data_IF_282416254098
#
_entry.id   IF_282416254098
#
_cell.length_a   1.000
_cell.length_b   1.000
_cell.length_c   1.000
_cell.angle_alpha   90.00
_cell.angle_beta   90.00
_cell.angle_gamma   90.00
#
_symmetry.space_group_name_H-M   'P 1'
#
loop_
_entity.id
_entity.type
_entity.pdbx_description
1 polymer ?
#
# COMPACT_ATOMS: atom_id res chain seq x y z
N UNK A 1 -9.33 -32.87 37.34
CA UNK A 1 -8.01 -33.82 37.09
C UNK A 1 -8.79 -35.40 36.73
N UNK A 2 -9.44 -35.68 37.88
CA UNK A 2 -9.69 -37.09 38.14
C UNK A 2 -10.80 -37.81 37.55
N UNK A 3 -11.83 -36.75 37.03
CA UNK A 3 -13.27 -36.96 35.85
C UNK A 3 -12.28 -37.42 34.74
N UNK A 4 -11.81 -36.40 34.03
CA UNK A 4 -11.05 -37.32 32.90
C UNK A 4 -10.43 -38.30 32.60
N UNK A 5 -8.83 -38.61 33.84
CA UNK A 5 -8.38 -39.95 33.41
C UNK A 5 -9.33 -40.81 33.25
N UNK A 6 -10.48 -40.86 34.30
CA UNK A 6 -11.46 -42.57 34.68
C UNK A 6 -12.23 -42.16 33.50
N UNK A 7 -12.87 -41.34 32.70
CA UNK A 7 -13.05 -41.65 31.67
C UNK A 7 -12.57 -41.53 29.99
N UNK A 8 -11.11 -41.53 30.43
CA UNK A 8 -10.10 -41.83 28.95
C UNK A 8 -10.07 -43.83 29.37
N UNK A 9 -9.61 -44.21 30.71
CA UNK A 9 -9.38 -45.27 31.39
C UNK A 9 -10.22 -46.62 30.74
N UNK A 10 -11.85 -45.83 30.79
CA UNK A 10 -13.13 -46.69 30.61
C UNK A 10 -13.20 -46.55 28.86
N UNK A 11 -12.91 -45.43 28.41
CA UNK A 11 -12.96 -45.71 26.84
C UNK A 11 -12.02 -46.75 26.50
N UNK A 12 -11.08 -46.74 27.17
CA UNK A 12 -10.23 -47.89 26.12
C UNK A 12 -10.38 -49.11 26.98
N UNK A 13 -10.83 -49.59 27.71
CA UNK A 13 -11.08 -50.60 28.85
C UNK A 13 -10.96 -51.63 27.60
N UNK A 14 -9.81 -53.05 27.39
CA UNK A 14 -9.74 -53.90 26.80
C UNK A 14 -10.71 -54.79 26.78
N UNK A 15 -12.53 -55.02 27.15
CA UNK A 15 -13.23 -55.88 27.63
C UNK A 15 -14.55 -56.28 26.94
N UNK A 16 -14.88 -55.78 25.63
CA UNK A 16 -15.72 -55.31 25.09
C UNK A 16 -15.73 -54.50 23.58
N UNK A 17 -15.32 -54.96 22.23
CA UNK A 17 -15.23 -54.57 20.89
C UNK A 17 -17.47 -54.28 21.02
N UNK A 18 -17.76 -53.70 22.26
CA UNK A 18 -18.95 -53.09 21.94
C UNK A 18 -19.33 -52.50 21.14
N UNK A 19 -20.23 -52.40 19.58
CA UNK A 19 -20.75 -51.73 19.26
C UNK A 19 -20.71 -50.05 19.53
N UNK A 20 -21.17 -50.20 21.22
CA UNK A 20 -21.71 -48.87 21.92
C UNK A 20 -20.10 -48.17 22.04
N UNK A 21 -19.34 -48.56 21.74
CA UNK A 21 -18.03 -47.82 21.76
C UNK A 21 -17.33 -47.60 20.12
N UNK A 22 -17.81 -48.29 19.58
CA UNK A 22 -17.80 -47.96 17.63
C UNK A 22 -18.61 -46.52 17.62
N UNK A 23 -19.89 -46.68 17.86
CA UNK A 23 -20.98 -45.49 17.59
C UNK A 23 -20.47 -44.12 18.29
N UNK A 24 -20.07 -44.66 19.47
CA UNK A 24 -19.50 -43.37 20.63
C UNK A 24 -18.34 -42.66 19.41
N UNK A 25 -17.61 -43.53 19.18
CA UNK A 25 -16.15 -43.03 18.72
C UNK A 25 -17.00 -42.47 17.38
N UNK A 26 -17.20 -42.82 16.32
CA UNK A 26 -17.94 -42.59 15.27
C UNK A 26 -18.23 -40.77 15.38
N UNK A 27 -19.53 -40.62 16.64
CA UNK A 27 -20.31 -39.67 17.02
C UNK A 27 -19.02 -38.26 17.57
N UNK A 28 -18.61 -38.93 18.26
CA UNK A 28 -16.91 -37.48 18.38
C UNK A 28 -15.82 -37.30 17.75
N UNK A 29 -15.83 -38.15 16.17
CA UNK A 29 -15.23 -37.32 15.13
C UNK A 29 -15.68 -36.89 14.56
N UNK A 30 -17.23 -37.06 13.93
CA UNK A 30 -18.20 -36.48 13.46
C UNK A 30 -18.59 -34.98 13.93
N UNK A 31 -18.20 -34.94 15.21
CA UNK A 31 -18.07 -33.35 15.58
C UNK A 31 -16.96 -32.53 15.31
N UNK A 32 -15.96 -33.59 16.18
CA UNK A 32 -14.55 -32.46 15.89
C UNK A 32 -13.90 -32.42 14.79
N UNK A 33 -14.43 -33.21 13.47
CA UNK A 33 -13.74 -32.63 12.37
C UNK A 33 -14.30 -31.43 12.06
N UNK A 34 -15.54 -31.48 11.57
CA UNK A 34 -16.32 -30.07 11.50
C UNK A 34 -15.62 -28.48 12.13
N UNK A 35 -15.99 -28.89 13.42
CA UNK A 35 -15.18 -27.95 14.14
C UNK A 35 -13.45 -27.50 13.74
N UNK A 36 -12.47 -28.69 13.96
CA UNK A 36 -11.50 -28.12 13.17
C UNK A 36 -11.30 -27.64 11.78
N UNK A 37 -12.21 -27.83 10.77
CA UNK A 37 -12.07 -27.55 9.71
C UNK A 37 -12.50 -26.04 9.88
N UNK A 38 -13.30 -25.71 10.86
CA UNK A 38 -13.99 -24.26 10.76
C UNK A 38 -12.97 -23.10 11.43
N UNK A 39 -12.23 -24.28 12.56
CA UNK A 39 -11.33 -23.54 13.23
C UNK A 39 -9.73 -23.02 11.78
N UNK A 40 -9.96 -23.93 11.03
CA UNK A 40 -8.58 -23.69 10.35
C UNK A 40 -9.33 -22.96 9.10
N UNK A 41 -10.70 -23.01 9.08
CA UNK A 41 -10.55 -21.99 7.92
C UNK A 41 -10.94 -20.62 8.47
N UNK A 42 -11.28 -20.23 9.52
CA UNK A 42 -11.46 -19.08 10.64
C UNK A 42 -9.79 -18.40 10.14
N UNK A 43 -9.23 -19.22 10.45
CA UNK A 43 -7.65 -19.13 10.88
C UNK A 43 -7.16 -18.48 9.79
N UNK A 44 -7.49 -19.81 8.46
CA UNK A 44 -7.13 -18.93 6.74
C UNK A 44 -7.46 -17.56 6.60
N UNK A 45 -8.61 -17.27 6.92
CA UNK A 45 -9.30 -15.90 6.30
C UNK A 45 -8.98 -14.92 7.57
N UNK A 46 -8.43 -15.31 8.67
CA UNK A 46 -7.86 -14.01 9.29
C UNK A 46 -6.38 -13.69 8.93
N UNK A 47 -5.44 -14.36 8.54
CA UNK A 47 -4.57 -14.39 8.11
C UNK A 47 -4.28 -13.89 6.28
N UNK A 48 -5.32 -13.96 5.78
CA UNK A 48 -5.35 -13.54 4.38
C UNK A 48 -6.12 -11.76 4.61
N UNK A 49 -7.24 -11.44 5.63
CA UNK A 49 -7.58 -10.37 6.00
C UNK A 49 -5.98 -9.40 6.24
N UNK A 50 -5.09 -10.06 7.41
CA UNK A 50 -4.12 -9.10 7.29
C UNK A 50 -3.09 -8.99 6.30
N UNK A 51 -2.89 -9.96 5.24
CA UNK A 51 -1.82 -9.69 4.58
C UNK A 51 -2.60 -8.66 3.62
N UNK A 52 -4.06 -8.55 3.15
CA UNK A 52 -4.60 -7.71 2.59
C UNK A 52 -4.71 -6.28 2.66
N UNK A 53 -4.55 -6.22 3.93
CA UNK A 53 -4.53 -4.93 5.21
C UNK A 53 -3.13 -4.56 4.61
N UNK A 54 -2.54 -5.21 4.85
CA UNK A 54 -0.49 -4.71 4.77
C UNK A 54 -0.54 -4.48 3.33
N UNK A 55 -0.90 -4.78 2.97
CA UNK A 55 -0.82 -4.80 1.50
C UNK A 55 -1.10 -3.27 0.86
N UNK A 56 -2.31 -2.94 1.20
CA UNK A 56 -2.78 -1.50 1.36
C UNK A 56 -3.16 -0.23 2.01
N UNK A 57 -2.10 -0.54 3.23
CA UNK A 57 -2.24 0.46 3.92
C UNK A 57 -1.28 1.29 4.12
N UNK A 58 0.11 1.10 3.16
CA UNK A 58 1.37 1.73 3.43
C UNK A 58 1.44 2.81 2.46
N UNK A 59 0.50 3.46 1.52
CA UNK A 59 0.36 4.15 1.00
C UNK A 59 -0.81 5.00 0.34
N UNK A 60 -1.92 4.43 0.96
CA UNK A 60 -3.13 5.11 1.29
C UNK A 60 -3.11 5.66 2.48
N UNK A 61 -3.33 7.26 2.20
CA UNK A 61 -4.20 8.09 3.85
C UNK A 61 -5.88 6.99 3.59
N UNK A 62 -5.73 7.14 5.19
CA UNK A 62 -6.91 6.60 5.84
C UNK A 62 -8.18 7.09 5.18
N UNK A 63 -8.33 8.47 4.99
CA UNK A 63 -9.35 9.46 4.20
C UNK A 63 -9.12 9.99 3.15
N UNK A 64 -8.94 9.80 1.96
CA UNK A 64 -8.85 10.78 0.73
C UNK A 64 -10.39 11.50 -0.02
N UNK A 65 -9.73 12.61 0.52
CA UNK A 65 -10.96 13.81 -0.39
C UNK A 65 -10.94 14.22 -1.68
N UNK A 66 -11.64 13.21 -3.08
CA UNK A 66 -11.45 13.53 -4.22
C UNK A 66 -12.80 14.58 -4.63
N UNK A 67 -12.60 15.40 -5.58
CA UNK A 67 -13.88 15.94 -6.38
C UNK A 67 -14.64 15.05 -7.00
N UNK A 68 -16.19 15.52 -6.98
CA UNK A 68 -16.92 14.86 -7.60
C UNK A 68 -16.88 14.95 -9.25
N UNK A 69 -15.99 15.87 -9.60
CA UNK A 69 -16.04 16.44 -10.76
C UNK A 69 -15.01 16.50 -11.33
N UNK A 70 -14.85 16.24 -12.53
CA UNK A 70 -13.09 16.49 -12.60
C UNK A 70 -11.67 15.98 -11.92
N UNK A 71 -11.04 16.26 -12.13
CA UNK A 71 -9.67 15.66 -11.84
C UNK A 71 -8.89 16.54 -10.42
N UNK A 72 -9.06 17.28 -9.92
CA UNK A 72 -8.60 17.90 -9.29
C UNK A 72 -9.80 19.44 -8.77
N UNK A 73 -9.23 19.42 -7.72
CA UNK A 73 -10.12 21.29 -7.46
C UNK A 73 -9.34 22.08 -6.56
N UNK A 74 -9.84 23.46 -6.83
CA UNK A 74 -9.09 24.63 -6.39
C UNK A 74 -8.36 24.29 -4.84
N UNK A 75 -7.25 24.70 -4.22
CA UNK A 75 -6.81 24.59 -2.83
C UNK A 75 -8.34 25.28 -2.23
N UNK A 76 -8.29 26.80 -2.58
CA UNK A 76 -9.32 27.83 -2.47
C UNK A 76 -10.82 27.35 -1.51
N UNK A 77 -11.26 26.20 -2.42
CA UNK A 77 -12.57 25.53 -2.31
C UNK A 77 -12.67 24.36 -0.69
N UNK A 78 -11.11 24.65 0.02
CA UNK A 78 -11.27 23.41 0.87
C UNK A 78 -10.68 24.04 2.06
N UNK A 79 -10.92 24.27 3.01
CA UNK A 79 -10.72 24.47 4.36
C UNK A 79 -9.79 23.94 5.04
N UNK A 80 -8.81 23.53 5.13
CA UNK A 80 -7.81 22.67 5.50
C UNK A 80 -7.22 22.88 6.70
N UNK A 81 -7.66 24.29 7.37
CA UNK A 81 -7.12 24.64 8.81
C UNK A 81 -8.70 23.75 9.46
N UNK A 82 -10.24 24.26 9.13
CA UNK A 82 -11.00 23.48 9.67
C UNK A 82 -10.68 22.47 9.95
N UNK A 83 -10.16 21.35 8.97
CA UNK A 83 -10.08 20.05 8.62
C UNK A 83 -9.28 19.68 9.86
N UNK A 84 -8.27 20.51 9.84
CA UNK A 84 -6.94 19.95 11.16
C UNK A 84 -7.72 20.29 12.40
N UNK A 85 -8.93 20.70 12.56
CA UNK A 85 -9.27 20.82 14.17
C UNK A 85 -10.64 19.94 14.34
N UNK A 86 -10.87 19.17 13.40
CA UNK A 86 -11.77 18.08 13.58
C UNK A 86 -11.30 17.22 14.46
N UNK A 87 -12.08 16.32 16.06
CA UNK A 87 -11.72 15.66 16.46
C UNK A 87 -11.36 14.40 15.90
N UNK A 88 -9.94 13.40 16.08
CA UNK A 88 -9.57 11.89 15.47
C UNK A 88 -9.05 12.42 13.84
N UNK A 89 -8.67 13.67 13.31
CA UNK A 89 -7.83 13.87 12.37
C UNK A 89 -6.61 14.37 12.87
N UNK A 90 -5.38 13.54 12.58
CA UNK A 90 -4.29 13.48 13.00
C UNK A 90 -3.42 14.82 11.95
N UNK A 91 -3.15 14.60 10.74
CA UNK A 91 -2.72 14.76 9.82
C UNK A 91 -3.68 15.36 8.75
N UNK A 92 -3.62 16.52 7.73
CA UNK A 92 -4.12 16.70 6.69
C UNK A 92 -2.79 17.16 5.82
N UNK A 93 -2.86 16.67 4.43
CA UNK A 93 -1.45 16.90 3.60
C UNK A 93 -2.60 16.75 1.73
N UNK A 94 -1.82 17.73 1.32
CA UNK A 94 -2.88 17.95 -0.33
C UNK A 94 -1.78 16.77 -1.34
N UNK A 95 -2.36 16.50 -1.78
CA UNK A 95 -1.57 15.54 -3.22
C UNK A 95 -1.94 15.78 -4.52
N UNK A 96 -1.34 16.03 -5.32
CA UNK A 96 -2.11 16.05 -6.92
C UNK A 96 -1.25 15.30 -7.81
N UNK A 97 -2.24 14.21 -8.04
CA UNK A 97 -1.38 12.90 -9.22
C UNK A 97 -1.75 13.67 -10.86
N UNK A 98 -0.51 12.98 -11.63
CA UNK A 98 -0.53 13.41 -12.72
C UNK A 98 0.40 11.74 -13.70
N UNK A 99 -0.38 11.73 -14.51
CA UNK A 99 0.58 10.82 -15.45
C UNK A 99 1.44 11.72 -16.21
N UNK A 100 2.47 11.02 -16.66
CA UNK A 100 3.75 11.43 -16.91
C UNK A 100 5.16 10.58 -17.67
N UNK A 101 5.40 10.80 -18.61
CA UNK A 101 6.68 10.39 -19.40
C UNK A 101 8.02 10.64 -18.43
N UNK A 102 8.28 9.59 -18.15
CA UNK A 102 9.79 9.57 -17.48
C UNK A 102 10.64 9.25 -18.29
N UNK A 103 11.66 10.13 -18.27
CA UNK A 103 12.91 9.65 -19.34
C UNK A 103 14.38 9.57 -18.41
N UNK A 104 15.07 8.50 -17.83
CA UNK A 104 16.16 8.66 -17.64
C UNK A 104 17.78 7.94 -18.64
N UNK A 105 18.35 8.43 -18.62
CA UNK A 105 19.50 7.63 -20.05
C UNK A 105 19.07 7.22 -21.22
N UNK A 106 17.73 8.07 -21.72
CA UNK A 106 17.23 7.19 -23.00
C UNK A 106 16.50 5.85 -22.96
N UNK A 107 16.06 5.59 -21.83
CA UNK A 107 15.29 4.83 -21.31
C UNK A 107 14.07 5.89 -20.96
N UNK A 108 12.63 5.12 -21.24
CA UNK A 108 11.47 5.85 -21.42
C UNK A 108 10.73 5.10 -20.53
N UNK A 109 9.39 5.40 -19.46
CA UNK A 109 8.81 4.68 -18.55
C UNK A 109 7.57 5.68 -18.29
N UNK A 110 6.22 5.21 -18.64
CA UNK A 110 5.13 6.02 -18.14
C UNK A 110 4.68 5.83 -16.93
N UNK A 111 4.89 7.02 -16.02
CA UNK A 111 4.11 7.12 -14.58
C UNK A 111 3.49 7.86 -14.09
N UNK A 112 2.99 7.26 -12.86
CA UNK A 112 1.95 8.62 -12.31
C UNK A 112 2.66 8.94 -11.29
N UNK A 113 3.08 10.40 -11.38
CA UNK A 113 3.53 11.43 -10.75
C UNK A 113 2.93 11.87 -9.70
N UNK A 114 2.98 11.91 -8.44
CA UNK A 114 2.32 12.45 -7.49
C UNK A 114 3.22 13.29 -6.62
N UNK A 115 2.84 14.61 -6.77
CA UNK A 115 2.99 15.81 -6.65
C UNK A 115 2.62 16.16 -5.15
N UNK A 116 3.36 16.26 -3.77
CA UNK A 116 2.99 16.50 -2.50
C UNK A 116 3.38 17.50 -1.65
N UNK A 117 2.44 17.74 -0.99
CA UNK A 117 2.74 19.35 0.13
C UNK A 117 3.62 18.70 1.64
N UNK A 118 4.26 19.40 1.69
CA UNK A 118 4.75 19.70 3.32
C UNK A 118 4.07 18.91 3.86
N UNK A 119 4.98 17.94 5.02
CA UNK A 119 4.33 16.55 6.02
C UNK A 119 3.34 15.91 5.31
N UNK A 120 3.85 15.33 4.13
CA UNK A 120 2.90 14.31 3.61
C UNK A 120 3.13 13.00 4.30
N UNK A 121 4.63 13.05 4.95
CA UNK A 121 5.26 12.04 5.30
C UNK A 121 4.06 11.54 6.16
N UNK A 122 3.50 12.59 7.30
CA UNK A 122 3.21 12.28 8.46
C UNK A 122 1.53 11.53 8.02
N UNK A 123 0.90 12.26 6.77
CA UNK A 123 -0.34 11.16 6.41
C UNK A 123 0.08 9.76 5.52
N UNK A 124 1.04 9.57 4.91
CA UNK A 124 1.75 8.35 4.23
C UNK A 124 2.92 7.93 4.85
N UNK A 125 3.07 7.14 5.26
CA UNK A 125 4.58 7.04 5.44
C UNK A 125 5.13 6.17 4.94
N UNK A 126 5.57 6.67 3.48
CA UNK A 126 6.69 6.43 2.27
C UNK A 126 7.99 6.74 3.07
N UNK A 127 8.36 7.32 3.99
CA UNK A 127 9.98 7.34 5.36
C UNK A 127 10.02 6.30 5.33
N UNK A 128 9.75 5.11 5.53
CA UNK A 128 9.35 3.69 6.06
C UNK A 128 9.66 2.54 5.11
N UNK A 129 8.98 3.02 3.83
CA UNK A 129 9.56 2.29 2.97
C UNK A 129 10.70 2.48 1.64
N UNK A 130 11.63 3.04 2.37
CA UNK A 130 12.76 3.25 1.77
C UNK A 130 13.44 2.37 1.16
N UNK A 131 13.73 1.53 0.14
CA UNK A 131 14.93 0.78 0.07
C UNK A 131 16.40 1.61 -0.43
N UNK A 132 16.26 2.15 -0.73
CA UNK A 132 17.48 2.91 -1.32
C UNK A 132 17.60 4.29 -1.16
N UNK A 133 18.46 5.05 -1.03
CA UNK A 133 18.41 6.42 -0.54
C UNK A 133 17.86 6.99 0.58
N UNK A 134 16.77 7.92 0.14
CA UNK A 134 16.46 9.34 1.37
C UNK A 134 14.80 9.63 0.74
N UNK A 135 14.29 9.97 1.92
CA UNK A 135 12.82 10.56 1.22
C UNK A 135 12.91 11.86 1.34
N UNK A 136 13.13 12.55 0.63
CA UNK A 136 13.69 13.48 0.17
C UNK A 136 13.08 13.88 -1.49
N UNK A 137 11.88 14.63 -1.00
CA UNK A 137 11.29 15.37 -1.88
C UNK A 137 11.35 16.65 -2.35
N UNK A 138 12.34 17.34 -1.55
CA UNK A 138 12.79 18.89 -1.64
C UNK A 138 14.71 19.37 -0.98
N UNK A 139 15.24 19.56 -1.88
CA UNK A 139 16.42 20.03 -1.06
C UNK A 139 16.77 21.22 -1.42
N UNK A 140 16.64 22.27 -0.44
CA UNK A 140 16.70 23.57 -0.71
C UNK A 140 15.83 24.22 -1.63
N UNK A 141 15.66 24.92 -3.03
CA UNK A 141 14.98 25.08 -4.17
C UNK A 141 14.77 23.90 -5.27
N UNK A 142 15.30 22.60 -4.95
CA UNK A 142 15.47 21.84 -6.02
C UNK A 142 14.54 20.84 -5.36
N UNK A 143 13.71 20.66 -6.27
CA UNK A 143 12.39 19.45 -6.45
C UNK A 143 13.02 18.27 -6.70
N UNK A 144 13.29 17.01 -6.00
CA UNK A 144 13.27 15.35 -6.24
C UNK A 144 12.31 14.75 -5.73
N UNK A 145 12.45 13.21 -6.53
CA UNK A 145 11.61 12.62 -6.67
C UNK A 145 12.21 11.44 -6.08
N UNK A 146 11.25 10.64 -5.46
CA UNK A 146 11.42 8.96 -5.14
C UNK A 146 10.37 8.74 -6.02
N UNK A 147 11.14 7.55 -6.39
CA UNK A 147 10.76 6.52 -7.50
C UNK A 147 10.20 5.41 -6.81
N UNK A 148 9.01 4.30 -7.58
CA UNK A 148 8.93 3.16 -6.97
C UNK A 148 9.94 1.95 -7.37
N UNK A 149 10.63 0.90 -6.90
CA UNK A 149 10.77 0.21 -7.11
C UNK A 149 10.86 -0.64 -8.75
N UNK A 150 9.63 -1.21 -8.94
CA UNK A 150 9.54 -0.77 -10.59
C UNK A 150 9.91 -0.14 -11.70
N UNK A 151 9.58 1.18 -11.48
CA UNK A 151 10.00 2.16 -12.23
C UNK A 151 11.92 2.60 -11.81
N UNK A 152 12.12 2.29 -11.19
CA UNK A 152 13.58 2.39 -10.70
C UNK A 152 14.06 1.33 -11.84
N UNK A 153 13.53 -0.43 -11.79
CA UNK A 153 14.28 -0.94 -12.48
C UNK A 153 13.68 -1.47 -13.91
N UNK A 154 12.88 -0.52 -14.75
CA UNK A 154 12.19 -0.03 -15.79
C UNK A 154 13.45 0.76 -16.82
N UNK A 155 13.87 1.83 -15.94
CA UNK A 155 14.57 3.16 -16.10
C UNK A 155 15.95 2.55 -16.12
N UNK A 156 16.16 1.48 -15.05
CA UNK A 156 17.41 1.23 -15.56
C UNK A 156 17.85 2.26 -14.40
N UNK A 157 17.77 2.62 -13.10
CA UNK A 157 18.69 3.53 -12.46
C UNK A 157 19.44 2.43 -11.71
N UNK A 158 20.81 2.80 -11.59
CA UNK A 158 22.02 2.64 -10.86
C UNK A 158 22.57 3.38 -9.52
N UNK A 159 22.26 4.60 -10.38
CA UNK A 159 22.83 5.50 -9.14
C UNK A 159 21.38 6.77 -9.16
N UNK A 160 21.81 7.10 -7.52
CA UNK A 160 20.94 8.06 -7.29
C UNK A 160 21.61 9.35 -6.80
N UNK A 161 20.85 10.45 -6.48
CA UNK A 161 21.50 12.07 -6.53
C UNK A 161 22.13 12.25 -7.72
N UNK A 162 21.45 11.52 -9.27
CA UNK A 162 21.97 12.42 -10.29
C UNK A 162 20.42 12.82 -11.00
N UNK A 163 20.94 13.96 -11.41
CA UNK A 163 20.44 14.70 -12.06
C UNK A 163 19.15 14.53 -13.45
N UNK A 164 19.97 12.79 -14.20
CA UNK A 164 19.87 12.78 -15.58
C UNK A 164 18.15 12.44 -15.50
N UNK A 165 17.51 12.20 -14.11
CA UNK A 165 16.01 12.23 -15.03
C UNK A 165 15.20 13.62 -15.77
N UNK A 166 14.30 13.38 -16.48
CA UNK A 166 13.44 14.26 -16.98
C UNK A 166 12.40 13.80 -17.17
N UNK A 167 11.03 14.70 -16.65
CA UNK A 167 9.62 14.42 -16.60
C UNK A 167 8.94 15.08 -17.52
N UNK A 168 8.21 14.67 -18.27
CA UNK A 168 7.33 15.32 -19.13
C UNK A 168 6.02 15.15 -18.68
N UNK A 169 5.24 16.05 -18.74
CA UNK A 169 3.73 16.14 -17.82
C UNK A 169 3.04 16.65 -19.25
N UNK A 170 2.12 16.73 -19.52
CA UNK A 170 0.84 16.93 -19.99
C UNK A 170 0.47 18.74 -19.30
N UNK A 171 0.20 19.58 -20.24
CA UNK A 171 -0.10 20.87 -19.71
C UNK A 171 -1.69 20.50 -19.36
N UNK A 172 -2.48 20.74 -18.82
CA UNK A 172 -4.32 20.64 -18.23
C UNK A 172 -4.32 21.85 -18.69
N UNK A 173 -4.18 22.86 -19.21
CA UNK A 173 -4.32 24.37 -19.87
C UNK A 173 -3.69 24.83 -20.62
N UNK A 174 -4.35 25.34 -22.13
CA UNK A 174 -3.45 25.85 -23.11
C UNK A 174 -3.10 24.97 -24.40
N UNK A 175 -4.06 24.27 -24.31
CA UNK A 175 -3.68 22.55 -25.46
C UNK A 175 -3.85 23.40 -27.18
N UNK A 176 -3.13 24.15 -27.47
CA UNK A 176 -3.41 24.67 -29.15
C UNK A 176 -3.51 23.22 -29.86
N UNK A 177 -4.41 22.79 -30.97
CA UNK A 177 -4.15 21.60 -31.51
C UNK A 177 -3.23 22.18 -32.99
N UNK A 178 -2.73 23.50 -32.86
CA UNK A 178 -2.09 23.90 -33.79
C UNK A 178 -0.15 23.67 -33.44
N UNK A 179 0.06 23.35 -32.43
CA UNK A 179 1.61 23.59 -31.97
C UNK A 179 1.62 22.51 -31.08
N UNK A 180 2.14 21.32 -31.13
CA UNK A 180 1.99 20.25 -30.26
C UNK A 180 3.16 20.40 -29.02
N UNK A 181 4.09 21.35 -29.69
CA UNK A 181 5.23 21.12 -29.05
C UNK A 181 4.83 22.36 -27.78
N UNK A 182 3.93 22.84 -27.53
CA UNK A 182 3.55 23.73 -26.12
C UNK A 182 3.11 22.73 -25.11
N UNK A 183 2.43 21.67 -25.54
CA UNK A 183 1.33 20.70 -24.87
C UNK A 183 2.13 20.06 -23.38
N UNK A 184 3.32 20.08 -23.57
CA UNK A 184 3.90 19.48 -21.84
C UNK A 184 5.10 20.25 -21.29
N UNK A 185 4.95 20.03 -20.14
CA UNK A 185 6.46 20.66 -19.59
C UNK A 185 7.10 20.04 -19.46
N UNK A 186 8.45 20.08 -19.79
CA UNK A 186 9.52 19.38 -19.07
C UNK A 186 10.21 19.60 -18.01
N UNK A 187 10.64 18.81 -16.67
CA UNK A 187 11.35 19.51 -15.66
C UNK A 187 12.23 18.09 -15.53
N UNK A 188 13.32 18.95 -15.05
CA UNK A 188 14.70 18.14 -14.54
C UNK A 188 14.58 17.75 -13.29
N UNK A 189 14.48 16.71 -12.78
CA UNK A 189 14.32 15.81 -11.68
C UNK A 189 15.46 14.94 -11.07
N UNK A 190 16.08 15.13 -9.98
CA UNK A 190 16.93 14.37 -9.19
C UNK A 190 16.53 13.25 -8.90
N UNK A 191 16.53 11.63 -9.03
CA UNK A 191 16.27 11.01 -7.90
C UNK A 191 16.76 10.49 -6.71
N UNK A 192 15.96 11.06 -5.41
CA UNK A 192 16.95 10.94 -4.11
C UNK A 192 16.72 9.66 -3.07
N UNK A 193 15.04 8.61 -3.88
CA UNK A 193 15.26 7.45 -3.07
C UNK A 193 14.80 6.55 -4.16
N UNK A 194 14.61 5.14 -3.62
CA UNK A 194 13.76 4.25 -4.41
C UNK A 194 12.97 3.48 -3.26
N UNK A 195 11.72 3.21 -3.43
CA UNK A 195 10.56 2.86 -2.47
C UNK A 195 10.13 1.79 -2.98
N UNK A 196 9.52 0.76 -2.25
CA UNK A 196 8.96 -0.32 -2.52
C UNK A 196 7.68 -0.56 -1.75
N UNK A 197 6.55 -0.85 -2.36
CA UNK A 197 5.45 -0.90 -2.06
C UNK A 197 4.93 -2.23 -1.17
N UNK A 198 6.08 -3.42 -1.10
CA UNK A 198 5.61 -4.28 -0.27
C UNK A 198 6.91 -4.17 1.06
N UNK A 199 6.41 -4.23 1.71
CA UNK A 199 7.89 -4.40 3.13
C UNK A 199 8.41 -5.75 3.18
N UNK A 200 8.38 -6.37 2.04
CA UNK A 200 8.85 -7.88 2.40
C UNK A 200 10.10 -7.99 1.87
N UNK A 201 11.37 -8.51 2.19
CA UNK A 201 12.71 -8.74 1.70
C UNK A 201 13.30 -7.41 1.08
#
# INVERSE_FOLDING_TARGET
MLAGWFARRYFFSKKSHSVINLIAGVSVVSVAVPVAAMIVLLSVFNGFEQLVRSMNSHFDADLTLTPREGQTFGIESLDTAALRRLPGVEAVSLALEQSALMEYRGRQAMVTVRGVADGYDRVVPVAECITAGDYAVRLGDLDRLVVGRGVAYELGLRSLGESDGVLYALRRTGFSSLLPVEGYTRRQAEVAGVFAADAQT
#
